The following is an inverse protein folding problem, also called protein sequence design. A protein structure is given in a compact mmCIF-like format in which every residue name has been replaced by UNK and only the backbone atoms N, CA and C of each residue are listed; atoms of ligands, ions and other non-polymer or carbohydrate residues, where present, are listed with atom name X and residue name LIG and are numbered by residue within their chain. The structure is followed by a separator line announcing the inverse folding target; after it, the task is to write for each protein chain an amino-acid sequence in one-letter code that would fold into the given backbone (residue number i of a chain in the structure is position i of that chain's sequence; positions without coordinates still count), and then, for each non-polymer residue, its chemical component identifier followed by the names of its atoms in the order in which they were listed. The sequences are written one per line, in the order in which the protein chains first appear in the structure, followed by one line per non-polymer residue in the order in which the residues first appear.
data_IF_645664129925
#
_entry.id   IF_645664129925
#
_cell.length_a   1.000
_cell.length_b   1.000
_cell.length_c   1.000
_cell.angle_alpha   90.00
_cell.angle_beta   90.00
_cell.angle_gamma   90.00
#
_symmetry.space_group_name_H-M   'P 1'
#
loop_
_entity.id
_entity.type
_entity.pdbx_description
1 polymer ?
#
# COMPACT_ATOMS: atom_id res chain seq x y z
N UNK A 1 23.84 7.87 5.39
CA UNK A 1 24.86 7.76 6.68
C UNK A 1 25.98 6.49 5.93
N UNK A 2 26.75 7.66 4.93
CA UNK A 2 27.80 6.53 4.30
C UNK A 2 29.15 5.49 4.44
N UNK A 3 28.96 4.37 4.58
CA UNK A 3 30.10 3.71 5.15
C UNK A 3 31.04 3.64 4.01
N UNK A 4 31.90 3.58 4.09
CA UNK A 4 33.23 3.16 3.50
C UNK A 4 33.16 2.37 2.39
N UNK A 5 33.57 2.04 1.11
CA UNK A 5 33.98 0.90 0.60
C UNK A 5 34.78 -0.32 1.38
N UNK A 6 35.67 -0.02 1.94
CA UNK A 6 35.96 -0.54 2.89
C UNK A 6 35.71 -1.46 4.05
N UNK A 7 35.14 -0.88 4.57
CA UNK A 7 33.67 -1.30 5.70
C UNK A 7 33.04 -2.46 5.10
N UNK A 8 32.67 -2.27 4.03
CA UNK A 8 31.15 -2.98 3.10
C UNK A 8 31.55 -4.09 2.54
N UNK A 9 32.93 -3.85 2.09
CA UNK A 9 33.37 -5.27 1.48
C UNK A 9 33.59 -6.38 2.20
N UNK A 10 34.38 -6.49 3.07
CA UNK A 10 34.67 -7.25 3.66
C UNK A 10 32.78 -8.57 4.54
N UNK A 11 32.11 -7.56 4.54
CA UNK A 11 30.64 -8.18 4.78
C UNK A 11 30.25 -8.73 3.33
N UNK A 12 30.63 -7.96 1.74
CA UNK A 12 30.22 -9.23 1.21
C UNK A 12 30.82 -10.16 0.56
N UNK A 13 32.01 -9.96 1.22
CA UNK A 13 33.06 -11.66 1.14
C UNK A 13 32.78 -12.73 2.19
N UNK A 14 32.01 -12.19 3.56
CA UNK A 14 31.42 -13.15 4.49
C UNK A 14 30.34 -13.94 4.32
N UNK A 15 29.35 -12.99 2.98
CA UNK A 15 28.58 -13.25 2.52
C UNK A 15 28.27 -14.57 1.14
N UNK A 16 29.43 -13.62 0.46
CA UNK A 16 30.03 -14.93 -0.50
C UNK A 16 30.85 -16.23 -0.28
N UNK A 17 31.42 -16.40 1.16
CA UNK A 17 31.61 -17.67 1.25
C UNK A 17 30.58 -18.74 1.90
N UNK A 18 29.44 -17.72 2.45
CA UNK A 18 28.13 -18.45 3.03
C UNK A 18 27.27 -18.74 1.67
N UNK A 19 27.17 -18.09 0.27
CA UNK A 19 26.66 -18.51 -0.55
C UNK A 19 27.67 -19.38 -1.64
N UNK A 20 28.31 -19.63 -1.34
CA UNK A 20 29.40 -20.75 -1.99
C UNK A 20 29.28 -22.00 -1.07
N UNK A 21 28.97 -21.85 0.26
CA UNK A 21 29.11 -23.25 1.18
C UNK A 21 30.49 -23.46 1.49
N UNK A 22 31.34 -22.06 1.30
CA UNK A 22 33.00 -22.15 1.22
C UNK A 22 33.48 -22.98 0.39
N UNK A 23 32.98 -23.76 -0.49
CA UNK A 23 33.37 -24.66 -1.73
C UNK A 23 34.31 -23.86 -3.07
N UNK A 24 33.96 -22.54 -3.22
CA UNK A 24 34.31 -21.95 -3.80
C UNK A 24 34.80 -20.44 -3.99
N UNK A 25 36.43 -19.95 -3.99
CA UNK A 25 36.84 -18.30 -4.10
C UNK A 25 36.51 -17.49 -4.89
N UNK A 26 35.43 -17.88 -5.25
CA UNK A 26 35.57 -17.03 -6.71
C UNK A 26 33.59 -17.04 -6.96
N UNK A 27 33.35 -15.65 -6.85
CA UNK A 27 31.72 -15.54 -7.19
C UNK A 27 31.73 -14.43 -8.95
N UNK A 28 30.40 -14.25 -9.37
CA UNK A 28 30.48 -13.08 -10.56
C UNK A 28 30.61 -12.22 -10.06
N UNK A 29 30.67 -11.16 -11.02
CA UNK A 29 30.77 -9.48 -10.70
C UNK A 29 28.61 -9.26 -10.23
N UNK A 30 27.94 -9.91 -10.67
CA UNK A 30 26.41 -9.58 -11.17
C UNK A 30 26.32 -10.50 -9.21
N UNK A 31 26.80 -11.18 -8.62
CA UNK A 31 26.75 -11.89 -7.53
C UNK A 31 27.28 -11.08 -6.36
N UNK A 32 28.06 -10.43 -6.68
CA UNK A 32 29.13 -9.93 -5.76
C UNK A 32 27.78 -8.01 -5.62
N UNK A 33 27.65 -7.42 -6.69
CA UNK A 33 26.64 -6.36 -6.60
C UNK A 33 25.72 -6.79 -5.96
N UNK A 34 24.98 -7.83 -5.86
CA UNK A 34 23.55 -8.32 -5.50
C UNK A 34 23.60 -8.42 -3.80
N UNK A 35 24.74 -9.08 -3.64
CA UNK A 35 25.18 -9.29 -1.80
C UNK A 35 25.52 -8.04 -1.53
N UNK A 36 26.34 -6.95 -2.07
CA UNK A 36 25.98 -5.91 -2.03
C UNK A 36 24.81 -4.67 -1.36
N UNK A 37 23.80 -5.24 -2.45
CA UNK A 37 22.72 -4.89 -2.26
C UNK A 37 22.09 -5.07 -1.04
N UNK A 38 22.33 -6.38 -0.90
CA UNK A 38 21.64 -6.76 0.60
C UNK A 38 22.21 -6.18 1.77
N UNK A 39 23.55 -6.03 1.60
CA UNK A 39 24.20 -5.45 2.82
C UNK A 39 23.73 -4.05 3.37
N UNK A 40 23.52 -3.46 2.10
CA UNK A 40 23.22 -1.89 2.12
C UNK A 40 21.23 -2.19 2.25
N UNK A 41 20.91 -3.00 2.37
CA UNK A 41 19.54 -3.08 2.47
C UNK A 41 19.10 -2.95 4.09
N UNK A 42 19.95 -4.48 4.83
CA UNK A 42 19.57 -4.57 5.78
C UNK A 42 20.35 -3.18 6.63
N UNK A 43 21.57 -2.54 6.30
CA UNK A 43 21.94 -1.62 7.29
C UNK A 43 20.64 -0.23 7.07
N UNK A 44 20.41 0.06 6.22
CA UNK A 44 19.05 0.98 5.56
C UNK A 44 17.83 0.53 6.08
N UNK A 45 17.84 -0.79 6.49
CA UNK A 45 16.73 -1.05 7.73
C UNK A 45 16.79 -0.70 8.99
N UNK A 46 17.79 -1.11 9.61
CA UNK A 46 18.37 -0.54 10.95
C UNK A 46 18.15 1.25 10.91
N UNK A 47 18.00 1.35 10.78
CA UNK A 47 17.61 3.13 10.22
C UNK A 47 16.52 3.58 10.24
N UNK A 48 15.85 2.80 9.39
CA UNK A 48 14.17 2.95 9.10
C UNK A 48 13.76 2.41 10.52
N UNK A 49 13.95 1.38 10.96
CA UNK A 49 13.35 0.87 12.31
C UNK A 49 13.90 1.98 13.61
N UNK A 50 15.37 2.56 13.91
CA UNK A 50 15.61 3.06 14.70
C UNK A 50 15.43 4.90 14.37
N UNK A 51 14.48 5.43 13.49
CA UNK A 51 14.17 6.78 12.90
C UNK A 51 13.05 7.23 14.34
N UNK A 52 13.11 6.50 15.14
CA UNK A 52 12.05 7.19 16.41
C UNK A 52 13.01 7.15 17.83
N UNK A 53 14.34 6.50 17.82
CA UNK A 53 15.31 6.40 18.82
C UNK A 53 16.38 7.57 19.35
N UNK A 54 16.34 8.94 19.60
CA UNK A 54 17.29 9.71 19.56
C UNK A 54 18.63 9.61 20.36
N UNK A 55 19.27 8.37 19.70
CA UNK A 55 20.50 8.25 20.58
C UNK A 55 21.19 7.13 19.50
N UNK A 56 21.66 7.10 18.78
CA UNK A 56 22.67 6.78 17.32
C UNK A 56 23.86 7.80 17.47
N UNK A 57 24.18 8.61 18.48
CA UNK A 57 25.23 9.84 18.69
C UNK A 57 26.61 8.62 18.30
N UNK A 58 26.66 7.90 18.35
CA UNK A 58 28.47 7.35 17.95
C UNK A 58 28.10 6.10 16.54
N UNK A 59 28.70 6.21 15.82
CA UNK A 59 28.83 5.74 14.45
C UNK A 59 29.11 4.18 14.53
N UNK A 60 27.78 3.31 14.68
CA UNK A 60 27.70 2.37 14.52
C UNK A 60 29.05 1.57 13.66
N UNK A 61 29.88 0.21 13.88
CA UNK A 61 30.69 -0.44 12.81
C UNK A 61 29.62 -0.80 11.84
N UNK A 62 29.73 -0.86 10.65
CA UNK A 62 29.13 -1.56 9.47
C UNK A 62 28.64 -2.91 9.72
N UNK A 63 29.86 -3.74 10.02
CA UNK A 63 29.25 -5.12 10.29
C UNK A 63 28.34 -5.37 11.14
N UNK A 64 27.94 -4.43 12.46
CA UNK A 64 27.17 -4.35 13.29
C UNK A 64 25.84 -3.69 13.17
N UNK A 65 26.03 -2.61 11.94
CA UNK A 65 24.69 -2.18 11.43
C UNK A 65 23.85 -3.00 10.76
N UNK A 66 24.97 -4.04 10.04
CA UNK A 66 24.08 -5.29 8.90
C UNK A 66 23.86 -5.91 9.77
N UNK A 67 24.50 -6.57 10.75
CA UNK A 67 23.83 -7.77 11.27
C UNK A 67 22.45 -7.52 12.49
N UNK A 68 22.36 -6.36 12.57
CA UNK A 68 21.28 -5.75 13.78
C UNK A 68 19.87 -5.12 12.55
N UNK A 69 19.89 -4.52 11.28
CA UNK A 69 19.62 -4.39 10.08
C UNK A 69 19.24 -5.76 9.99
N UNK A 70 19.80 -6.71 9.22
CA UNK A 70 19.49 -7.94 8.95
C UNK A 70 18.32 -9.13 10.04
N UNK A 71 18.31 -8.90 11.43
CA UNK A 71 17.69 -9.16 12.36
C UNK A 71 16.41 -8.45 11.76
N UNK A 72 16.34 -7.22 11.93
CA UNK A 72 15.11 -6.59 11.31
C UNK A 72 13.88 -7.56 10.33
N UNK A 73 14.92 -7.32 9.30
CA UNK A 73 14.44 -7.93 8.15
C UNK A 73 14.00 -9.19 8.13
N UNK A 74 14.67 -9.93 9.08
CA UNK A 74 14.05 -11.26 9.37
C UNK A 74 12.47 -11.13 10.16
N UNK A 75 12.87 -10.39 11.23
CA UNK A 75 11.53 -9.62 11.90
C UNK A 75 10.13 -9.54 11.20
N UNK A 76 10.40 -8.32 10.62
CA UNK A 76 9.64 -7.93 9.37
C UNK A 76 8.97 -8.62 8.70
N UNK A 77 9.98 -9.77 8.31
CA UNK A 77 9.26 -10.50 7.29
C UNK A 77 8.34 -11.60 7.61
N UNK A 78 8.59 -12.34 9.35
CA UNK A 78 7.82 -12.46 10.36
C UNK A 78 6.24 -11.94 10.30
N UNK A 79 6.42 -10.52 10.99
CA UNK A 79 5.43 -9.80 10.90
C UNK A 79 4.56 -9.90 9.97
N UNK A 80 5.36 -9.21 8.66
CA UNK A 80 4.28 -9.49 7.45
C UNK A 80 3.44 -10.17 7.02
N UNK A 81 4.09 -11.41 7.17
CA UNK A 81 3.65 -13.13 7.25
C UNK A 81 2.07 -13.26 8.71
N UNK A 82 2.83 -12.71 9.22
CA UNK A 82 1.43 -12.73 10.74
C UNK A 82 0.30 -12.10 10.25
N UNK A 83 1.22 -10.32 9.61
CA UNK A 83 -0.16 -9.81 9.15
C UNK A 83 -0.99 -10.49 8.06
N UNK A 84 -0.30 -10.78 7.47
CA UNK A 84 -0.73 -11.47 5.87
C UNK A 84 -1.93 -12.59 6.32
N UNK A 85 -1.49 -13.99 7.39
CA UNK A 85 -2.58 -14.37 8.02
C UNK A 85 -3.72 -14.23 8.59
N UNK A 86 -3.47 -13.32 9.46
CA UNK A 86 -4.79 -12.40 10.04
C UNK A 86 -5.28 -11.93 9.06
N UNK A 87 -4.97 -11.17 7.95
CA UNK A 87 -6.23 -10.85 6.99
C UNK A 87 -6.91 -11.66 6.05
N UNK A 88 -6.30 -12.73 5.80
CA UNK A 88 -6.46 -14.01 4.43
C UNK A 88 -8.16 -14.53 4.99
N UNK A 89 -8.47 -15.15 6.01
CA UNK A 89 -9.39 -15.80 7.01
C UNK A 89 -10.93 -14.81 6.46
N UNK A 90 -10.73 -13.39 6.93
CA UNK A 90 -11.62 -12.46 6.52
C UNK A 90 -11.92 -11.39 5.18
N UNK A 91 -10.78 -11.81 4.20
CA UNK A 91 -10.33 -11.52 3.08
C UNK A 91 -11.48 -11.70 1.89
N UNK A 92 -11.70 -10.54 1.05
CA UNK A 92 -12.94 -10.36 0.12
C UNK A 92 -12.24 -9.80 -1.20
N UNK A 93 -11.95 -10.85 -1.98
CA UNK A 93 -11.81 -10.15 -3.41
C UNK A 93 -12.73 -9.58 -4.39
N UNK A 94 -14.00 -9.57 -4.14
CA UNK A 94 -15.41 -9.00 -4.71
C UNK A 94 -15.51 -9.65 -5.93
N UNK A 95 -14.58 -10.88 -6.30
CA UNK A 95 -14.97 -11.32 -7.31
C UNK A 95 -13.92 -10.21 -8.98
N UNK A 96 -13.02 -10.20 -8.13
CA UNK A 96 -11.99 -9.28 -8.91
C UNK A 96 -10.99 -9.88 -8.69
N UNK A 97 -10.01 -10.55 -10.03
CA UNK A 97 -9.62 -11.29 -10.30
C UNK A 97 -7.99 -10.79 -10.33
N UNK A 98 -7.83 -9.62 -10.23
CA UNK A 98 -6.46 -8.87 -9.80
C UNK A 98 -6.01 -9.02 -8.31
N UNK A 99 -6.93 -8.56 -7.52
CA UNK A 99 -6.71 -8.98 -6.33
C UNK A 99 -6.69 -9.84 -5.73
N UNK A 100 -7.65 -11.00 -6.22
CA UNK A 100 -7.33 -12.30 -5.95
C UNK A 100 -6.02 -12.77 -6.65
N UNK A 101 -5.53 -12.65 -7.42
CA UNK A 101 -4.17 -13.46 -7.86
C UNK A 101 -3.13 -12.45 -7.04
N UNK A 102 -3.09 -11.11 -7.34
CA UNK A 102 -1.60 -10.37 -6.57
C UNK A 102 -2.11 -10.91 -5.11
N UNK A 103 -3.21 -11.18 -4.13
CA UNK A 103 -3.58 -11.19 -2.51
C UNK A 103 -3.22 -12.52 -2.13
N UNK A 104 -4.24 -13.57 -2.96
CA UNK A 104 -4.18 -14.84 -2.16
C UNK A 104 -2.94 -16.38 -3.58
N UNK A 105 -2.91 -15.90 -4.62
CA UNK A 105 -1.40 -16.54 -5.10
C UNK A 105 -0.10 -15.80 -5.23
N UNK A 106 -0.11 -14.36 -5.26
CA UNK A 106 1.04 -14.18 -5.80
C UNK A 106 1.88 -13.74 -4.03
N UNK A 107 1.44 -12.68 -3.29
CA UNK A 107 1.83 -13.00 -1.50
C UNK A 107 2.73 -14.34 -0.83
N UNK A 108 1.98 -15.36 -1.75
CA UNK A 108 2.45 -16.51 -0.58
C UNK A 108 3.35 -17.11 -1.38
N UNK A 109 3.79 -16.75 -2.88
CA UNK A 109 4.45 -17.77 -3.64
C UNK A 109 6.00 -16.67 -3.48
N UNK A 110 5.30 -15.10 -2.71
CA UNK A 110 6.82 -14.65 -2.40
C UNK A 110 7.83 -14.63 -1.36
N UNK A 111 6.76 -14.81 -0.29
CA UNK A 111 7.30 -15.53 1.45
C UNK A 111 8.19 -17.18 1.16
N UNK A 112 7.27 -17.78 0.05
CA UNK A 112 8.19 -19.19 -0.10
C UNK A 112 9.19 -18.75 -0.38
N UNK A 113 9.76 -17.94 -1.87
CA UNK A 113 11.03 -17.56 -2.50
C UNK A 113 11.37 -16.86 -2.10
N UNK A 114 11.06 -16.02 -1.42
CA UNK A 114 11.78 -15.14 -0.88
C UNK A 114 13.39 -15.12 0.02
N UNK A 115 13.88 -14.47 -0.35
CA UNK A 115 15.50 -14.78 0.13
C UNK A 115 16.42 -13.86 0.71
N UNK A 116 15.69 -13.94 2.53
CA UNK A 116 15.82 -12.93 3.06
C UNK A 116 17.37 -12.67 3.63
N UNK A 117 18.40 -13.99 3.24
CA UNK A 117 19.81 -13.97 3.57
C UNK A 117 20.59 -12.87 2.43
N UNK A 118 20.45 -12.99 1.08
CA UNK A 118 21.15 -13.14 -0.24
C UNK A 118 20.62 -12.27 -1.07
N UNK A 119 19.21 -12.33 -0.99
CA UNK A 119 18.34 -10.91 -1.34
C UNK A 119 17.13 -10.25 -0.88
N UNK A 120 17.33 -9.84 -0.05
CA UNK A 120 16.40 -8.94 1.02
C UNK A 120 16.13 -7.70 0.13
N UNK A 121 16.41 -7.20 -0.72
CA UNK A 121 16.14 -6.28 -1.44
C UNK A 121 14.89 -6.80 -2.47
N UNK A 122 15.21 -7.81 -2.64
CA UNK A 122 14.43 -8.09 -4.22
C UNK A 122 12.55 -8.80 -3.69
N UNK A 123 12.27 -7.96 -4.26
CA UNK A 123 10.95 -8.22 -4.03
C UNK A 123 9.72 -9.15 -4.72
N UNK A 124 10.62 -9.96 -5.74
CA UNK A 124 10.46 -10.75 -6.74
C UNK A 124 8.90 -11.03 -7.12
N UNK A 125 7.91 -10.10 -7.16
CA UNK A 125 6.44 -10.11 -7.11
C UNK A 125 6.25 -8.31 -7.49
N UNK A 126 4.83 -8.72 -8.92
CA UNK A 126 5.03 -7.52 -9.42
C UNK A 126 3.90 -6.31 -9.06
N UNK A 127 3.26 -6.97 -8.26
CA UNK A 127 1.96 -6.37 -7.41
C UNK A 127 1.05 -6.09 -8.72
N UNK A 128 0.41 -6.70 -9.19
CA UNK A 128 -0.44 -6.17 -10.25
C UNK A 128 -1.60 -5.34 -9.73
N UNK A 129 -2.06 -5.31 -8.48
CA UNK A 129 -3.29 -4.72 -7.79
C UNK A 129 -3.08 -3.06 -7.66
N UNK A 130 -3.49 -2.19 -7.82
CA UNK A 130 -3.12 -0.78 -7.23
C UNK A 130 -3.55 -0.91 -6.00
N UNK A 131 -2.26 0.04 -5.40
CA UNK A 131 -3.13 0.55 -3.57
C UNK A 131 -3.09 2.25 -3.93
N UNK A 132 -3.83 2.60 -2.76
CA UNK A 132 -3.96 4.14 -2.96
C UNK A 132 -2.56 4.95 -2.38
N UNK A 133 -2.02 3.99 -1.45
CA UNK A 133 -0.52 4.68 -0.78
C UNK A 133 0.24 4.28 -1.90
N UNK A 134 1.45 5.52 -2.50
CA UNK A 134 2.59 5.64 -3.18
C UNK A 134 3.64 4.20 -2.42
N UNK A 135 4.06 3.19 -3.46
CA UNK A 135 5.07 2.38 -2.61
C UNK A 135 5.89 2.03 -3.44
N UNK A 136 6.29 2.99 -4.57
CA UNK A 136 6.96 2.94 -5.31
C UNK A 136 8.97 3.34 -4.93
N UNK A 137 8.92 3.57 -3.64
CA UNK A 137 10.31 3.87 -2.70
C UNK A 137 10.94 2.57 -2.36
N UNK A 138 9.51 1.59 -2.11
CA UNK A 138 10.20 0.96 -1.22
C UNK A 138 10.17 -0.31 -1.78
N UNK A 139 11.52 -1.39 -1.58
CA UNK A 139 11.51 -2.24 -2.30
C UNK A 139 11.88 -3.62 -1.03
N UNK A 140 12.10 -5.10 -1.18
CA UNK A 140 12.33 -6.09 -0.60
C UNK A 140 10.86 -6.29 0.13
N UNK A 141 10.86 -6.67 1.35
CA UNK A 141 9.89 -6.90 1.97
C UNK A 141 9.49 -6.10 2.70
N UNK A 142 9.78 -4.43 2.76
CA UNK A 142 9.27 -3.27 3.19
C UNK A 142 8.20 -3.18 2.04
N UNK A 143 8.33 -2.93 0.71
CA UNK A 143 7.32 -3.08 0.04
C UNK A 143 6.06 -3.97 0.03
N UNK A 144 5.99 -4.91 0.28
CA UNK A 144 5.32 -6.25 1.02
C UNK A 144 4.36 -6.28 1.84
N UNK A 145 5.09 -5.74 2.70
CA UNK A 145 4.17 -5.80 4.32
C UNK A 145 3.80 -4.04 3.77
N UNK A 146 4.08 -2.85 3.54
CA UNK A 146 2.97 -1.90 3.34
C UNK A 146 1.68 -2.43 2.17
N UNK A 147 2.22 -2.94 1.22
CA UNK A 147 1.03 -3.83 0.12
C UNK A 147 -0.04 -4.16 1.76
N UNK A 148 0.59 -5.36 2.11
CA UNK A 148 -0.49 -6.08 3.02
C UNK A 148 -1.01 -4.89 3.84
N UNK A 149 -0.47 -4.36 4.15
CA UNK A 149 -1.12 -3.08 5.51
C UNK A 149 -2.23 -2.64 5.17
N UNK A 150 -1.89 -1.87 3.78
CA UNK A 150 -2.52 -1.26 2.89
C UNK A 150 -3.85 -2.10 2.28
N UNK A 151 -4.16 -2.96 1.84
CA UNK A 151 -5.22 -4.09 1.52
C UNK A 151 -5.36 -4.44 2.87
N UNK A 152 -4.66 -4.86 4.01
CA UNK A 152 -5.59 -4.36 4.99
C UNK A 152 -6.78 -3.50 5.42
N UNK A 153 -6.17 -2.25 5.41
CA UNK A 153 -6.78 -1.23 5.63
C UNK A 153 -8.14 -0.76 4.26
N UNK A 154 -8.01 -1.40 3.39
CA UNK A 154 -8.74 -1.10 2.17
C UNK A 154 -10.50 -2.29 2.63
N UNK A 155 -9.96 -3.88 2.92
CA UNK A 155 -10.61 -4.49 3.40
C UNK A 155 -11.58 -4.01 4.87
N UNK A 156 -10.87 -3.55 5.60
CA UNK A 156 -11.64 -2.97 6.78
C UNK A 156 -12.31 -2.17 6.33
N UNK A 157 -12.25 -0.79 5.30
CA UNK A 157 -13.29 0.22 4.97
C UNK A 157 -14.51 -1.07 4.27
N UNK A 158 -13.98 -1.69 3.09
CA UNK A 158 -14.73 -2.62 2.41
C UNK A 158 -16.02 -3.11 3.00
N UNK A 159 -15.95 -3.75 4.10
CA UNK A 159 -16.34 -4.84 5.37
C UNK A 159 -17.39 -4.11 5.98
N UNK A 160 -17.65 -2.63 5.62
CA UNK A 160 -18.58 -1.90 6.10
C UNK A 160 -19.84 -1.88 5.44
N UNK A 161 -19.62 -2.25 3.86
CA UNK A 161 -20.68 -2.94 3.18
C UNK A 161 -20.55 -3.82 3.20
N UNK A 162 -21.99 -4.50 2.82
CA UNK A 162 -22.39 -5.56 2.64
C UNK A 162 -21.85 -6.27 0.72
N UNK A 163 -21.43 -7.27 0.72
CA UNK A 163 -20.30 -7.80 -0.67
C UNK A 163 -21.17 -7.53 -1.60
N UNK A 164 -22.61 -7.68 -1.56
CA UNK A 164 -23.22 -7.21 -2.83
C UNK A 164 -23.81 -5.90 -3.04
N UNK A 165 -23.47 -4.83 -2.06
CA UNK A 165 -23.34 -3.48 -2.71
C UNK A 165 -22.28 -2.92 -3.25
N UNK A 166 -20.67 -3.60 -2.48
CA UNK A 166 -19.48 -3.62 -3.32
C UNK A 166 -19.76 -3.89 -4.98
N UNK A 167 -20.34 -5.08 -4.87
CA UNK A 167 -19.86 -6.02 -6.22
C UNK A 167 -20.63 -4.51 -7.07
N UNK A 168 -22.22 -4.17 -6.74
CA UNK A 168 -23.26 -3.62 -7.67
C UNK A 168 -22.08 -2.29 -8.12
N UNK A 169 -21.72 -1.23 -7.44
CA UNK A 169 -20.95 -0.33 -7.45
C UNK A 169 -19.77 -0.76 -8.28
N UNK A 170 -19.11 -1.32 -8.09
CA UNK A 170 -17.86 -2.15 -9.24
C UNK A 170 -18.68 -2.34 -10.50
N UNK A 171 -20.13 -3.31 -11.02
CA UNK A 171 -20.04 -3.74 -11.97
C UNK A 171 -20.81 -2.27 -12.81
N UNK A 172 -21.20 -0.78 -11.76
CA UNK A 172 -21.84 -0.20 -12.60
C UNK A 172 -20.93 0.67 -13.04
N UNK A 173 -19.80 0.79 -12.33
CA UNK A 173 -18.77 1.90 -12.88
C UNK A 173 -17.86 1.07 -13.83
N UNK A 174 -17.56 -0.15 -14.40
CA UNK A 174 -17.04 -0.50 -15.13
C UNK A 174 -17.54 -1.94 -15.96
N UNK A 175 -18.25 -2.30 -17.00
CA UNK A 175 -18.55 -3.56 -17.16
C UNK A 175 -17.88 -4.68 -17.40
N UNK A 176 -16.19 -4.70 -17.23
CA UNK A 176 -15.12 -5.74 -17.02
C UNK A 176 -14.75 -5.76 -15.89
N UNK A 177 -15.36 -5.11 -15.09
CA UNK A 177 -14.55 -4.64 -13.20
C UNK A 177 -14.10 -6.21 -12.99
N UNK A 178 -14.27 -7.26 -12.92
CA UNK A 178 -13.41 -8.47 -12.50
C UNK A 178 -12.50 -8.52 -13.18
N UNK A 179 -12.23 -7.96 -14.28
CA UNK A 179 -11.07 -8.15 -14.78
C UNK A 179 -9.93 -6.87 -14.99
N UNK A 180 -10.64 -5.87 -14.17
CA UNK A 180 -10.13 -4.70 -14.25
C UNK A 180 -8.44 -4.65 -13.06
N UNK A 181 -7.85 -4.09 -13.59
CA UNK A 181 -6.78 -3.65 -12.34
C UNK A 181 -7.11 -2.30 -11.70
N UNK A 182 -8.43 -1.61 -11.46
CA UNK A 182 -8.76 -0.39 -11.10
C UNK A 182 -8.69 -0.86 -9.21
N UNK A 183 -8.28 0.20 -8.77
CA UNK A 183 -8.41 -0.16 -7.37
C UNK A 183 -10.06 -0.32 -6.39
N UNK A 184 -10.66 -1.44 -6.12
CA UNK A 184 -11.77 -1.89 -5.82
C UNK A 184 -12.26 -0.50 -4.29
N UNK A 185 -11.31 -0.49 -3.40
CA UNK A 185 -11.76 0.71 -2.09
C UNK A 185 -11.68 2.08 -3.25
N UNK A 186 -10.65 2.45 -3.72
CA UNK A 186 -11.06 3.56 -4.37
C UNK A 186 -12.15 3.92 -5.32
N UNK A 187 -12.76 2.97 -5.78
CA UNK A 187 -14.02 3.08 -6.71
C UNK A 187 -15.21 3.79 -5.81
N UNK A 188 -15.04 2.55 -4.97
CA UNK A 188 -15.92 2.95 -3.55
C UNK A 188 -15.88 4.04 -2.90
N UNK A 189 -14.94 4.20 -2.41
CA UNK A 189 -14.79 5.90 -1.71
C UNK A 189 -15.22 6.73 -2.52
N UNK A 190 -15.25 6.21 -3.51
CA UNK A 190 -15.79 7.56 -4.40
C UNK A 190 -16.52 7.87 -4.83
N UNK A 191 -17.47 6.70 -4.71
CA UNK A 191 -18.95 6.52 -4.54
C UNK A 191 -19.55 7.22 -3.27
N UNK A 192 -19.03 6.33 -1.71
CA UNK A 192 -19.17 7.17 -0.81
C UNK A 192 -19.26 8.84 -0.63
N UNK A 193 -18.11 9.47 -0.83
CA UNK A 193 -17.73 10.84 -1.28
C UNK A 193 -18.80 11.56 -1.57
N UNK A 194 -19.18 10.63 -2.95
CA UNK A 194 -20.62 11.87 -3.73
C UNK A 194 -22.01 11.73 -2.73
N UNK A 195 -21.87 10.57 -1.97
CA UNK A 195 -23.20 10.43 -0.76
C UNK A 195 -22.87 11.24 0.11
N UNK A 196 -21.58 11.42 0.86
CA UNK A 196 -21.36 12.23 1.80
C UNK A 196 -21.82 13.74 1.18
N UNK A 197 -21.28 13.98 0.22
CA UNK A 197 -21.30 15.91 -0.55
C UNK A 197 -23.12 15.91 -0.66
N UNK A 198 -23.47 14.82 -1.40
CA UNK A 198 -25.36 14.93 -1.28
C UNK A 198 -26.14 14.62 -0.28
N UNK A 199 -24.99 14.30 1.30
CA UNK A 199 -25.89 14.39 2.30
C UNK A 199 -26.96 13.19 2.44
N UNK A 200 -26.56 12.38 1.01
CA UNK A 200 -27.42 10.65 1.20
C UNK A 200 -26.87 10.09 2.10
N UNK A 201 -28.47 8.82 2.39
CA UNK A 201 -27.78 7.69 3.04
C UNK A 201 -26.80 6.40 2.19
N UNK A 202 -25.97 6.26 2.47
CA UNK A 202 -25.27 5.10 1.74
C UNK A 202 -25.56 3.60 1.24
N UNK A 203 -27.12 3.88 1.74
CA UNK A 203 -27.88 2.45 1.47
C UNK A 203 -28.16 3.15 -0.11
N UNK A 204 -28.37 4.11 -0.23
CA UNK A 204 -28.76 4.25 -1.93
C UNK A 204 -28.19 4.32 -2.29
N UNK A 205 -27.84 3.03 -3.80
CA UNK A 205 -26.92 3.03 -4.67
C UNK A 205 -27.31 3.81 -5.59
N UNK A 206 -28.17 4.73 -6.36
CA UNK A 206 -28.72 5.12 -7.35
C UNK A 206 -28.91 6.38 -7.02
N UNK A 207 -27.99 7.61 -7.37
CA UNK A 207 -28.43 8.73 -7.46
C UNK A 207 -28.83 9.17 -8.65
N UNK A 208 -30.06 10.22 -8.74
CA UNK A 208 -31.06 11.14 -9.39
C UNK A 208 -29.86 12.09 -10.58
N UNK A 209 -30.41 11.94 -11.33
CA UNK A 209 -30.07 13.06 -12.49
C UNK A 209 -30.20 14.79 -11.81
N UNK A 210 -31.02 15.09 -10.91
CA UNK A 210 -31.20 15.90 -9.99
C UNK A 210 -29.60 16.30 -8.88
N UNK A 211 -29.41 14.94 -8.58
CA UNK A 211 -28.24 14.90 -7.73
C UNK A 211 -27.00 15.40 -8.05
N UNK A 212 -26.65 14.46 -9.38
CA UNK A 212 -25.50 15.22 -10.06
C UNK A 212 -25.69 16.76 -10.59
N UNK A 213 -26.80 17.29 -11.04
CA UNK A 213 -26.50 18.75 -11.31
C UNK A 213 -26.34 20.08 -10.37
N UNK A 214 -26.77 19.09 -8.69
CA UNK A 214 -26.54 19.73 -7.46
C UNK A 214 -24.77 19.33 -7.36
N UNK A 215 -24.78 18.45 -7.52
CA UNK A 215 -22.67 18.25 -7.27
C UNK A 215 -22.11 19.16 -8.09
N UNK A 216 -22.37 19.11 -9.57
CA UNK A 216 -21.92 19.76 -10.82
C UNK A 216 -21.85 21.47 -10.25
N UNK A 217 -23.20 21.98 -9.54
CA UNK A 217 -23.30 23.25 -9.50
C UNK A 217 -22.06 23.94 -7.80
N UNK A 218 -22.19 22.83 -7.16
CA UNK A 218 -21.77 22.92 -6.01
C UNK A 218 -19.78 22.87 -6.00
N UNK A 219 -19.62 22.23 -7.46
CA UNK A 219 -17.88 22.12 -7.71
C UNK A 219 -17.92 23.02 -8.69
N UNK A 220 -18.54 23.54 -9.32
CA UNK A 220 -18.67 25.15 -9.83
C UNK A 220 -18.22 26.27 -9.49
N UNK A 221 -18.97 26.07 -7.97
CA UNK A 221 -18.81 27.91 -7.38
C UNK A 221 -18.08 27.41 -6.30
N UNK A 222 -17.72 26.40 -5.70
CA UNK A 222 -16.67 26.21 -4.05
C UNK A 222 -15.09 26.01 -4.91
N UNK A 223 -14.08 26.52 -4.22
CA UNK A 223 -12.54 26.58 -4.56
C UNK A 223 -12.56 24.93 -4.14
N UNK A 224 -11.46 24.33 -4.90
CA UNK A 224 -11.14 23.02 -4.58
C UNK A 224 -10.77 23.03 -3.43
N UNK A 225 -9.80 23.43 -2.54
CA UNK A 225 -9.31 23.63 -1.26
C UNK A 225 -10.27 23.58 0.05
N UNK A 226 -11.36 24.08 -0.24
CA UNK A 226 -12.37 24.65 0.13
C UNK A 226 -13.50 23.14 0.62
N UNK A 227 -13.83 22.77 -0.78
CA UNK A 227 -14.43 20.70 -0.70
C UNK A 227 -13.70 20.04 -0.39
N UNK A 228 -12.31 19.88 -0.48
CA UNK A 228 -11.25 19.24 0.07
C UNK A 228 -11.19 19.39 1.81
N UNK A 229 -11.26 20.43 2.51
CA UNK A 229 -11.33 20.54 3.61
C UNK A 229 -13.07 19.76 4.27
N UNK A 230 -13.58 20.37 3.55
CA UNK A 230 -14.97 19.85 4.16
C UNK A 230 -14.97 18.47 4.14
N UNK A 231 -14.85 17.98 2.91
CA UNK A 231 -14.72 16.48 2.55
C UNK A 231 -13.82 15.22 4.16
N UNK A 232 -12.39 16.10 4.34
CA UNK A 232 -11.72 15.65 5.09
C UNK A 232 -12.25 15.55 6.32
N UNK A 233 -13.45 17.09 7.21
CA UNK A 233 -13.83 17.00 8.11
C UNK A 233 -15.20 16.12 7.96
N UNK A 234 -15.75 16.13 7.21
CA UNK A 234 -16.86 15.06 6.75
C UNK A 234 -16.25 13.84 7.03
N UNK A 235 -15.35 13.05 6.49
CA UNK A 235 -14.66 11.49 6.65
C UNK A 235 -14.04 11.60 7.85
N UNK A 236 -13.82 12.70 8.72
CA UNK A 236 -13.17 12.54 10.15
C UNK A 236 -14.56 11.96 10.98
N UNK A 237 -15.56 12.57 10.62
CA UNK A 237 -16.46 12.42 11.12
C UNK A 237 -16.91 10.94 10.71
N UNK A 238 -17.09 10.73 9.63
CA UNK A 238 -17.92 9.02 8.95
C UNK A 238 -16.39 8.09 9.86
N UNK A 239 -15.40 8.35 9.78
CA UNK A 239 -14.45 7.40 10.36
C UNK A 239 -14.75 7.51 12.19
N UNK A 240 -15.19 8.60 12.55
CA UNK A 240 -15.54 8.07 14.30
C UNK A 240 -16.73 7.57 13.98
N UNK A 241 -17.66 7.55 13.70
CA UNK A 241 -19.22 7.05 13.71
C UNK A 241 -18.79 5.24 13.55
N UNK A 242 -17.60 5.19 12.96
CA UNK A 242 -18.52 3.67 11.47
C UNK A 242 -17.13 2.56 11.93
N UNK A 243 -15.49 3.25 12.63
CA UNK A 243 -14.18 2.70 12.90
C UNK A 243 -13.90 3.64 13.94
N UNK A 244 -14.56 3.62 15.13
CA UNK A 244 -14.09 3.79 16.41
C UNK A 244 -12.99 5.11 16.30
N UNK A 245 -13.05 5.93 15.53
CA UNK A 245 -11.88 6.51 15.00
C UNK A 245 -10.52 6.16 14.76
N UNK A 246 -10.26 5.40 14.19
CA UNK A 246 -9.31 4.42 13.61
C UNK A 246 -8.22 5.19 12.64
N UNK A 247 -6.87 5.84 13.16
CA UNK A 247 -6.76 6.86 12.91
C UNK A 247 -5.67 6.28 11.18
N UNK A 248 -4.97 5.21 11.17
CA UNK A 248 -4.48 4.54 10.31
C UNK A 248 -5.63 4.42 8.97
N UNK A 249 -7.09 4.16 9.11
CA UNK A 249 -7.32 3.99 8.12
C UNK A 249 -7.90 5.48 7.68
N UNK A 250 -8.19 6.76 8.76
CA UNK A 250 -8.17 7.57 8.54
C UNK A 250 -7.20 8.44 7.70
N UNK A 251 -5.67 8.27 7.51
CA UNK A 251 -4.45 8.52 7.01
C UNK A 251 -4.56 8.09 5.83
N UNK A 252 -4.66 6.87 5.77
CA UNK A 252 -4.23 5.97 4.22
C UNK A 252 -5.37 6.43 3.47
N UNK A 253 -6.85 6.49 3.79
CA UNK A 253 -7.99 7.39 3.05
C UNK A 253 -7.83 8.97 2.63
N UNK A 254 -7.56 9.14 3.53
CA UNK A 254 -7.08 10.86 3.38
C UNK A 254 -6.66 10.98 2.47
N UNK A 255 -5.07 10.24 2.23
CA UNK A 255 -3.71 10.37 0.92
C UNK A 255 -4.70 10.56 -0.24
N UNK A 256 -5.29 9.94 -0.79
CA UNK A 256 -6.27 10.00 -1.93
C UNK A 256 -7.42 10.53 -1.94
N UNK A 257 -7.58 11.53 -1.17
CA UNK A 257 -8.79 12.69 -1.02
C UNK A 257 -8.55 13.61 -2.53
N UNK A 258 -7.46 13.97 -2.04
CA UNK A 258 -7.04 15.10 -3.07
C UNK A 258 -6.90 14.93 -4.21
N UNK A 259 -6.49 13.52 -4.93
CA UNK A 259 -6.85 12.96 -6.35
C UNK A 259 -7.96 12.81 -6.49
N UNK A 260 -8.88 12.46 -5.92
CA UNK A 260 -10.55 12.04 -5.89
C UNK A 260 -11.02 13.03 -6.35
N UNK A 261 -10.95 14.34 -5.59
CA UNK A 261 -11.64 15.69 -5.41
C UNK A 261 -11.15 16.55 -6.91
N UNK A 262 -9.88 16.38 -7.02
CA UNK A 262 -9.28 16.99 -8.51
C UNK A 262 -9.80 16.28 -9.83
N UNK A 263 -10.42 14.76 -9.79
CA UNK A 263 -10.90 14.17 -10.80
C UNK A 263 -12.38 14.70 -10.60
N UNK A 264 -13.01 14.41 -9.42
CA UNK A 264 -14.53 15.04 -9.71
C UNK A 264 -15.00 16.56 -10.27
N UNK A 265 -14.02 17.64 -9.60
CA UNK A 265 -13.95 18.79 -10.01
C UNK A 265 -14.08 18.42 -11.58
N UNK A 266 -12.60 17.93 -12.43
CA UNK A 266 -12.60 17.30 -13.45
C UNK A 266 -14.23 16.42 -14.26
N UNK A 267 -14.71 16.22 -13.87
CA UNK A 267 -15.22 15.97 -14.28
C UNK A 267 -16.95 16.09 -14.11
N UNK A 268 -16.92 17.32 -13.04
CA UNK A 268 -18.14 18.01 -13.35
C UNK A 268 -18.39 19.22 -14.28
N UNK A 269 -16.64 19.26 -14.50
CA UNK A 269 -16.67 20.87 -15.64
C UNK A 269 -16.76 20.29 -16.90
N UNK A 270 -16.53 19.06 -16.95
CA UNK A 270 -16.71 18.25 -18.36
C UNK A 270 -18.47 17.30 -18.29
N UNK A 271 -19.07 17.65 -17.29
CA UNK A 271 -20.61 17.06 -17.35
C UNK A 271 -20.53 15.59 -17.40
N UNK A 272 -19.52 15.35 -17.33
CA UNK A 272 -19.03 13.79 -17.24
C UNK A 272 -19.15 12.71 -15.64
N UNK A 273 -19.56 13.60 -14.59
CA UNK A 273 -20.03 13.07 -13.07
C UNK A 273 -20.38 11.40 -13.07
N UNK A 274 -21.77 11.09 -13.63
CA UNK A 274 -22.28 9.91 -14.13
C UNK A 274 -21.52 8.93 -14.48
N UNK A 275 -20.16 8.98 -15.48
CA UNK A 275 -19.43 8.09 -15.74
C UNK A 275 -18.05 7.75 -14.20
N UNK A 276 -18.72 8.39 -13.22
CA UNK A 276 -17.88 8.14 -11.90
C UNK A 276 -18.35 7.84 -10.67
N UNK A 277 -19.70 8.21 -10.83
CA UNK A 277 -20.45 7.26 -9.48
C UNK A 277 -21.65 7.21 -9.99
#
# INVERSE_FOLDING_TARGET
MDYEMEELVPIVGKLAEKYTSHESTSITYEKAEQLMGAVLYCIHELWESSGNAPSLNEKIPAQRAYEIGAEYVEKKTEEALDLYNRILPEFCHYENKCLYDTFVKGIPEFFKWYDIQFEPQNTILTLDYPILKDISEYTGIDKIFEFIKAIGLEQKFLKLFPAGYVINVLSKDNGNWKESMDNICEIVFIHVIGHIILGKSLTVIELEEADYFYMQEMFEQTDLEDIKKHLEAAFEIFIKNYYENDRELLNYLSESIGGIVARLKNAADNKVLRNMI
#
